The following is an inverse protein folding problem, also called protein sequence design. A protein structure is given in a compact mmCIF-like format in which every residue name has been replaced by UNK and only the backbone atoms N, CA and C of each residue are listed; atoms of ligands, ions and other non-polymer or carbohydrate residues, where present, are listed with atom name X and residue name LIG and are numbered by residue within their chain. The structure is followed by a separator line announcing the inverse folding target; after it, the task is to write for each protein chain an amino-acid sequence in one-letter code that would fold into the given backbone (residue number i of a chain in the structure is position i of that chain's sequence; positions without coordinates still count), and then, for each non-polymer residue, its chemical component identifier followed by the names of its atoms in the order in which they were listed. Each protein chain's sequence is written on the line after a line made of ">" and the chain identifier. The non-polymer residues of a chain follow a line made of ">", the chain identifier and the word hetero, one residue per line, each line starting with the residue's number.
data_IF_696521113572
#
_entry.id   IF_696521113572
#
_cell.length_a   1.000
_cell.length_b   1.000
_cell.length_c   1.000
_cell.angle_alpha   90.00
_cell.angle_beta   90.00
_cell.angle_gamma   90.00
#
_symmetry.space_group_name_H-M   'P 1'
#
loop_
_entity.id
_entity.type
_entity.pdbx_description
1 polymer ?
#
# COMPACT_ATOMS: atom_id res chain seq x y z
N UNK A 1 7.53 -0.63 -11.64
CA UNK A 1 6.02 -0.16 -11.79
C UNK A 1 5.16 -0.26 -10.38
N UNK A 2 4.52 -1.73 -9.95
CA UNK A 2 3.97 -1.30 -9.43
C UNK A 2 4.63 -1.27 -7.37
N UNK A 3 5.85 -0.92 -7.73
CA UNK A 3 6.18 -0.70 -6.16
C UNK A 3 6.44 1.11 -6.37
N UNK A 4 6.25 1.49 -7.21
CA UNK A 4 6.46 3.03 -7.07
C UNK A 4 5.40 3.68 -7.46
N UNK A 5 4.32 3.00 -8.09
CA UNK A 5 2.86 3.24 -7.88
C UNK A 5 2.31 3.19 -6.51
N UNK A 6 2.63 2.42 -5.46
CA UNK A 6 2.21 2.49 -4.34
C UNK A 6 3.15 3.45 -3.60
N UNK A 7 4.88 3.34 -3.45
CA UNK A 7 5.20 4.56 -3.23
C UNK A 7 4.97 5.77 -3.40
N UNK A 8 4.36 6.00 -4.56
CA UNK A 8 3.86 7.06 -4.93
C UNK A 8 2.33 7.61 -4.13
N UNK A 9 1.49 6.51 -3.64
CA UNK A 9 0.58 6.57 -2.81
C UNK A 9 -0.72 6.26 -3.68
N UNK A 10 -0.23 5.30 -4.48
CA UNK A 10 -1.29 5.11 -5.64
C UNK A 10 -1.94 3.95 -4.74
N UNK A 11 -3.40 3.98 -4.05
CA UNK A 11 -4.25 2.93 -4.02
C UNK A 11 -4.48 1.75 -4.78
N UNK A 12 -3.74 0.43 -3.87
CA UNK A 12 -3.59 -0.73 -4.74
C UNK A 12 -5.01 -1.50 -5.00
N UNK A 13 -6.06 -0.86 -4.82
CA UNK A 13 -7.22 -1.36 -6.09
C UNK A 13 -6.90 -0.40 -6.93
N UNK A 14 -7.26 0.49 -7.17
CA UNK A 14 -6.60 1.36 -9.10
C UNK A 14 -5.41 0.26 -9.67
N UNK A 15 -4.42 0.07 -8.82
CA UNK A 15 -3.16 -0.77 -9.43
C UNK A 15 -3.45 -2.00 -9.59
N UNK A 16 -4.65 -2.71 -9.29
CA UNK A 16 -4.60 -3.63 -9.47
C UNK A 16 -6.30 -3.82 -11.12
N UNK A 17 -6.78 -2.56 -10.62
CA UNK A 17 -7.21 -2.74 -11.51
C UNK A 17 -6.27 -2.16 -13.33
N UNK A 18 -5.43 -1.29 -13.25
CA UNK A 18 -4.44 -1.18 -14.14
C UNK A 18 -3.72 -2.39 -14.69
N UNK A 19 -3.18 -3.14 -13.89
CA UNK A 19 -2.56 -4.25 -14.01
C UNK A 19 -3.35 -5.31 -14.50
N UNK A 20 -5.01 -5.62 -14.83
CA UNK A 20 -6.06 -6.65 -14.92
C UNK A 20 -5.39 -7.73 -14.14
N UNK A 21 -4.91 -7.62 -12.74
CA UNK A 21 -4.49 -8.91 -11.69
C UNK A 21 -6.31 -9.43 -11.46
N UNK A 22 -6.18 -10.38 -11.59
CA UNK A 22 -7.46 -11.08 -10.85
C UNK A 22 -7.18 -11.19 -9.35
N UNK A 23 -6.29 -11.31 -8.50
CA UNK A 23 -6.62 -11.26 -6.97
C UNK A 23 -5.80 -10.04 -6.74
N UNK A 24 -6.12 -9.59 -5.47
CA UNK A 24 -5.59 -8.16 -4.64
C UNK A 24 -4.04 -8.75 -4.22
N UNK A 25 -3.98 -10.22 -3.97
CA UNK A 25 -2.64 -10.84 -3.46
C UNK A 25 -1.15 -10.64 -4.49
N UNK A 26 -1.59 -10.87 -6.00
CA UNK A 26 -0.85 -10.57 -6.78
C UNK A 26 -0.43 -9.29 -6.95
N UNK A 27 -0.98 -8.17 -6.65
CA UNK A 27 -0.58 -6.75 -6.38
C UNK A 27 0.29 -7.04 -5.17
N UNK A 28 -0.06 -6.93 -3.83
CA UNK A 28 0.01 -7.22 -2.72
C UNK A 28 1.62 -7.50 -2.04
N UNK A 29 1.51 -9.00 -2.41
CA UNK A 29 2.35 -9.93 -2.23
C UNK A 29 4.04 -9.62 -2.63
N UNK A 30 4.03 -8.75 -3.58
CA UNK A 30 4.92 -9.26 -4.35
C UNK A 30 5.95 -7.31 -3.86
N UNK A 31 5.02 -6.45 -3.88
CA UNK A 31 5.20 -5.23 -3.36
C UNK A 31 5.46 -4.82 -2.20
N UNK A 32 4.91 -5.44 -1.56
CA UNK A 32 5.08 -4.41 0.14
C UNK A 32 5.53 -5.55 1.28
N UNK A 33 6.73 -5.10 0.84
CA UNK A 33 7.64 -5.51 2.68
C UNK A 33 7.68 -3.90 3.18
N UNK A 34 6.34 -3.45 3.76
CA UNK A 34 6.32 -2.29 4.93
C UNK A 34 7.55 -2.68 5.78
N UNK A 35 8.10 -1.49 5.57
CA UNK A 35 9.50 -1.23 7.12
C UNK A 35 8.91 -0.86 8.24
N UNK A 36 9.13 -1.33 9.48
CA UNK A 36 8.49 -1.23 10.76
C UNK A 36 8.17 0.32 10.69
N UNK A 37 9.66 1.20 10.10
CA UNK A 37 9.17 2.75 10.56
C UNK A 37 8.16 2.86 9.73
N UNK A 38 7.74 2.72 8.74
CA UNK A 38 5.81 3.35 7.93
C UNK A 38 4.96 2.35 8.68
N UNK A 39 4.81 1.56 9.43
CA UNK A 39 3.92 0.74 10.07
C UNK A 39 3.91 1.80 11.73
N UNK A 40 4.65 2.34 11.86
CA UNK A 40 4.77 3.43 13.14
C UNK A 40 4.38 4.57 12.55
N UNK A 41 4.72 4.82 11.85
CA UNK A 41 3.84 6.01 11.18
C UNK A 41 2.32 6.32 10.87
N UNK A 42 2.53 5.07 9.97
CA UNK A 42 0.51 5.23 10.21
C UNK A 42 -0.19 5.21 11.12
N UNK A 43 0.83 4.32 12.43
CA UNK A 43 0.13 3.74 13.42
C UNK A 43 0.01 5.64 13.84
N UNK A 44 0.80 6.00 14.00
CA UNK A 44 0.61 7.74 14.66
C UNK A 44 -0.09 8.05 13.99
N UNK A 45 -0.35 8.83 12.47
CA UNK A 45 -1.47 9.24 12.43
C UNK A 45 -2.98 8.59 12.32
N UNK A 46 -3.08 7.35 12.47
CA UNK A 46 -3.90 6.69 13.09
C UNK A 46 -4.58 6.82 14.13
N UNK A 47 -3.45 7.06 15.53
CA UNK A 47 -4.04 7.83 16.64
C UNK A 47 -4.26 9.07 16.27
N UNK A 48 -3.51 10.45 15.74
CA UNK A 48 -3.90 11.73 15.60
C UNK A 48 -4.98 11.82 15.45
N UNK A 49 -5.40 11.02 14.20
CA UNK A 49 -6.85 11.26 13.47
C UNK A 49 -8.39 10.84 14.29
N UNK A 50 -7.90 9.66 15.13
CA UNK A 50 -8.80 9.05 15.99
C UNK A 50 -8.76 9.99 17.51
N UNK A 51 -8.38 10.72 18.18
CA UNK A 51 -8.19 11.81 18.83
C UNK A 51 -8.59 13.35 19.48
#
# INVERSE_FOLDING_TARGET
>A
FATRCIEAGMKPKTLQTILGHSTLAMTMNQYVHTTEDEKFKELERVQHVLL
#
